data_IF_528195175093
#
_entry.id   IF_528195175093
#
_cell.length_a   1.000
_cell.length_b   1.000
_cell.length_c   1.000
_cell.angle_alpha   90.00
_cell.angle_beta   90.00
_cell.angle_gamma   90.00
#
_symmetry.space_group_name_H-M   'P 1'
#
loop_
_entity.id
_entity.type
_entity.pdbx_description
1 polymer ?
#
# COMPACT_ATOMS: atom_id res chain seq x y z
N UNK A 1 -3.76 -21.30 -13.42
CA UNK A 1 -2.39 -20.90 -13.22
C UNK A 1 -2.44 -19.31 -12.69
N UNK A 2 -2.19 -19.26 -11.86
CA UNK A 2 -2.62 -18.15 -11.10
C UNK A 2 -1.79 -16.64 -11.46
N UNK A 3 -2.30 -15.30 -12.34
CA UNK A 3 -1.51 -15.12 -12.95
C UNK A 3 -0.56 -13.58 -12.39
N UNK A 4 -0.70 -13.66 -10.76
CA UNK A 4 0.15 -12.68 -9.75
C UNK A 4 1.47 -12.73 -10.11
N UNK A 5 2.18 -13.52 -10.93
CA UNK A 5 3.98 -12.90 -11.21
C UNK A 5 3.98 -12.01 -12.35
N UNK A 6 3.23 -11.64 -12.73
CA UNK A 6 3.40 -11.11 -14.19
C UNK A 6 3.28 -9.20 -14.17
N UNK A 7 3.39 -8.85 -12.99
CA UNK A 7 3.23 -7.40 -13.01
C UNK A 7 4.56 -6.96 -13.33
N UNK A 8 4.85 -5.99 -14.63
CA UNK A 8 5.65 -5.25 -14.94
C UNK A 8 6.12 -4.14 -13.74
N UNK A 9 7.35 -3.58 -14.03
CA UNK A 9 7.73 -2.57 -12.44
C UNK A 9 7.50 -1.71 -13.15
N UNK A 10 6.58 -0.95 -13.61
CA UNK A 10 6.05 0.63 -13.90
C UNK A 10 4.42 -0.37 -13.33
N UNK A 11 3.77 -1.01 -13.06
CA UNK A 11 2.77 -1.65 -12.44
C UNK A 11 3.03 -1.75 -11.10
N UNK A 12 4.29 -1.68 -10.39
CA UNK A 12 4.24 -2.44 -9.00
C UNK A 12 4.67 -0.95 -8.23
N UNK A 13 5.33 0.21 -9.68
CA UNK A 13 5.58 1.56 -8.65
C UNK A 13 3.94 2.71 -8.91
N UNK A 14 3.35 2.41 -9.62
CA UNK A 14 2.19 2.78 -9.73
C UNK A 14 1.23 2.13 -8.49
N UNK A 15 1.29 1.09 -8.40
CA UNK A 15 0.46 0.57 -7.17
C UNK A 15 1.12 1.13 -5.78
N UNK A 16 2.39 1.23 -5.71
CA UNK A 16 3.00 1.43 -4.47
C UNK A 16 2.92 2.88 -4.21
N UNK A 17 3.35 3.77 -5.05
CA UNK A 17 2.58 5.26 -5.40
C UNK A 17 1.28 5.56 -4.81
N UNK A 18 0.32 4.49 -4.89
CA UNK A 18 -0.92 4.26 -5.16
C UNK A 18 -1.74 4.84 -3.41
N UNK A 19 -0.40 3.24 -2.82
CA UNK A 19 -0.37 3.21 -1.38
C UNK A 19 0.00 4.16 -0.73
N UNK A 20 1.15 4.39 -0.73
CA UNK A 20 2.11 5.85 -0.30
C UNK A 20 1.01 6.86 -0.12
N UNK A 21 0.33 7.12 -1.37
CA UNK A 21 -0.50 8.52 -1.37
C UNK A 21 -1.87 8.57 -0.71
N UNK A 22 -2.30 7.26 -0.56
CA UNK A 22 -3.74 6.84 0.41
C UNK A 22 -3.04 6.87 1.97
N UNK A 23 -1.76 6.84 2.77
CA UNK A 23 -1.20 6.77 3.87
C UNK A 23 0.03 7.74 4.37
N UNK A 24 0.48 8.01 3.36
CA UNK A 24 1.46 9.41 4.26
C UNK A 24 0.32 10.82 3.29
N UNK A 25 0.01 10.95 4.11
CA UNK A 25 -0.65 12.49 4.47
C UNK A 25 -0.11 13.28 5.57
N UNK A 26 0.33 14.64 5.19
CA UNK A 26 0.75 15.83 5.84
C UNK A 26 0.06 15.89 7.25
N UNK A 27 -1.21 15.76 6.99
CA UNK A 27 -2.49 15.93 7.75
C UNK A 27 -2.24 14.53 9.36
N UNK A 28 -2.04 13.46 8.59
CA UNK A 28 -1.78 11.85 9.68
C UNK A 28 -0.18 11.85 9.88
N UNK A 29 0.46 12.44 9.46
CA UNK A 29 2.25 11.86 8.95
C UNK A 29 3.20 12.49 9.29
N UNK A 30 2.79 13.90 9.44
CA UNK A 30 3.21 15.01 8.99
C UNK A 30 4.28 15.55 7.58
N UNK A 31 4.15 14.51 6.70
CA UNK A 31 5.14 14.21 5.64
C UNK A 31 3.82 13.31 4.30
N UNK A 32 4.13 13.93 3.17
CA UNK A 32 3.01 14.03 2.33
C UNK A 32 3.75 13.36 1.05
N UNK A 33 3.71 12.29 0.46
CA UNK A 33 4.20 11.78 -1.22
C UNK A 33 3.72 12.75 -2.52
N UNK A 34 2.89 13.54 -2.26
CA UNK A 34 1.87 13.97 -3.79
C UNK A 34 2.99 15.06 -4.07
N UNK A 35 4.09 15.56 -3.57
CA UNK A 35 4.87 16.19 -4.34
C UNK A 35 5.85 15.80 -5.34
N UNK A 36 5.84 13.75 -5.34
CA UNK A 36 6.41 12.98 -6.36
C UNK A 36 5.53 12.18 -7.07
N UNK A 37 6.11 11.51 -7.97
CA UNK A 37 5.42 10.97 -9.28
C UNK A 37 5.87 9.65 -8.78
N UNK A 38 4.41 8.36 -9.72
CA UNK A 38 4.53 6.99 -9.42
C UNK A 38 6.00 6.59 -9.95
N UNK A 39 6.53 7.29 -11.08
CA UNK A 39 7.70 7.00 -11.53
C UNK A 39 9.04 7.47 -10.59
N UNK A 40 9.20 7.90 -9.46
CA UNK A 40 9.99 8.06 -8.81
C UNK A 40 9.83 6.97 -8.02
N UNK A 41 9.24 6.23 -7.88
CA UNK A 41 9.12 4.69 -6.57
C UNK A 41 10.28 4.09 -7.25
N UNK A 42 11.04 3.43 -6.39
CA UNK A 42 12.49 2.90 -6.93
C UNK A 42 11.97 1.22 -6.44
N UNK A 43 12.89 0.55 -6.73
CA UNK A 43 12.56 -1.12 -5.81
C UNK A 43 12.63 -1.17 -4.52
N UNK A 44 13.60 -0.20 -3.70
CA UNK A 44 14.02 0.11 -2.32
C UNK A 44 12.44 0.40 -1.85
N UNK A 45 12.12 1.27 -2.56
CA UNK A 45 10.66 2.22 -2.03
C UNK A 45 9.66 1.24 -2.18
N UNK A 46 9.41 0.04 -3.49
CA UNK A 46 8.30 -1.14 -3.33
C UNK A 46 8.81 -1.81 -1.94
N UNK A 47 9.66 -2.54 -1.71
CA UNK A 47 10.43 -3.04 -0.96
C UNK A 47 9.58 -2.94 0.20
N UNK A 48 9.80 -1.35 0.90
CA UNK A 48 9.38 -0.93 2.38
C UNK A 48 7.71 -0.90 1.94
N UNK A 49 7.39 -0.48 0.99
CA UNK A 49 5.67 -0.94 0.80
C UNK A 49 4.96 -2.10 0.83
N UNK A 50 5.90 -2.90 0.71
CA UNK A 50 5.62 -4.76 0.67
C UNK A 50 5.78 -4.80 2.46
N UNK A 51 6.76 -4.66 2.75
CA UNK A 51 7.03 -5.24 4.31
C UNK A 51 5.69 -3.87 4.85
N UNK A 52 5.51 -2.17 5.10
CA UNK A 52 4.67 -2.06 5.69
C UNK A 52 3.55 -2.96 5.23
N UNK A 53 2.71 -3.11 4.32
CA UNK A 53 1.69 -3.60 4.10
C UNK A 53 1.49 -5.05 4.46
N UNK A 54 2.36 -5.92 4.37
CA UNK A 54 2.75 -7.21 5.06
C UNK A 54 2.17 -7.44 6.73
N UNK A 55 3.04 -5.94 7.81
CA UNK A 55 2.79 -5.85 9.14
C UNK A 55 1.28 -5.22 9.17
N UNK A 56 1.00 -4.51 8.40
CA UNK A 56 -0.57 -4.11 8.52
C UNK A 56 -1.72 -5.32 8.25
N UNK A 57 -1.47 -6.26 7.17
CA UNK A 57 -2.46 -7.62 7.22
C UNK A 57 -1.73 -8.35 8.17
N UNK A 58 -1.37 -8.72 8.47
CA UNK A 58 -0.87 -9.36 9.71
C UNK A 58 -1.21 -9.09 10.88
N UNK A 59 -1.36 -8.01 11.36
CA UNK A 59 -2.23 -7.17 12.41
C UNK A 59 -3.72 -7.66 12.45
N UNK A 60 -3.63 -8.55 12.94
CA UNK A 60 -5.56 -8.74 13.41
C UNK A 60 -6.13 -7.99 14.08
N UNK A 61 -5.74 -6.91 14.85
CA UNK A 61 -6.11 -5.29 14.99
C UNK A 61 -6.75 -4.49 14.07
N UNK A 62 -6.20 -4.26 13.21
CA UNK A 62 -6.39 -3.45 11.71
C UNK A 62 -6.89 -4.54 10.92
N UNK A 63 -6.97 -5.88 10.66
CA UNK A 63 -7.63 -6.22 9.60
C UNK A 63 -9.36 -6.78 10.00
N UNK A 64 -9.50 -7.09 11.69
CA UNK A 64 -10.27 -7.10 11.84
C UNK A 64 -11.82 -5.66 11.41
N UNK A 65 -11.59 -4.69 11.42
CA UNK A 65 -12.14 -3.36 10.53
C UNK A 65 -11.89 -3.49 8.77
N UNK A 66 -10.64 -4.27 8.44
CA UNK A 66 -10.20 -3.66 6.94
C UNK A 66 -10.69 -4.67 6.30
N UNK A 67 -11.80 -4.78 5.65
CA UNK A 67 -12.32 -6.12 4.48
C UNK A 67 -11.45 -5.76 3.34
N UNK A 68 -10.88 -4.97 2.96
CA UNK A 68 -9.87 -4.65 1.54
C UNK A 68 -8.36 -5.72 2.17
N UNK A 69 -8.16 -5.38 3.54
CA UNK A 69 -6.88 -5.94 3.72
C UNK A 69 -6.70 -6.97 4.29
N UNK A 70 -8.16 -7.62 4.95
CA UNK A 70 -8.37 -9.45 5.07
C UNK A 70 -8.68 -9.80 3.96
N UNK A 71 -8.92 -9.28 2.62
CA UNK A 71 -8.86 -9.78 1.32
C UNK A 71 -7.58 -9.93 0.89
N UNK A 72 -7.15 -8.87 0.99
CA UNK A 72 -5.20 -9.02 0.44
C UNK A 72 -4.15 -9.93 1.16
N UNK A 73 -4.44 -10.58 2.87
CA UNK A 73 -4.27 -11.40 3.41
C UNK A 73 -4.62 -12.84 2.74
N UNK A 74 -5.72 -12.99 2.47
CA UNK A 74 -6.22 -14.36 1.86
C UNK A 74 -5.26 -14.32 0.26
N UNK A 75 -4.79 -13.70 -0.64
CA UNK A 75 -4.71 -13.41 -1.56
C UNK A 75 -2.71 -13.48 -1.22
N UNK A 76 -1.88 -13.05 -0.10
CA UNK A 76 -0.43 -13.06 0.11
C UNK A 76 0.02 -14.25 -0.09
N UNK A 77 -0.94 -15.58 -0.05
CA UNK A 77 0.10 -16.92 0.12
C UNK A 77 1.37 -17.11 0.95
N UNK A 78 2.12 -17.95 0.81
CA UNK A 78 3.63 -17.86 1.41
C UNK A 78 4.41 -17.12 0.59
N UNK A 79 3.93 -16.61 -0.68
CA UNK A 79 5.10 -16.04 -1.47
C UNK A 79 4.70 -15.54 -2.43
N UNK A 80 3.59 -14.48 -2.07
CA UNK A 80 3.23 -13.37 -2.87
C UNK A 80 3.21 -12.02 -2.31
N UNK A 81 4.00 -11.44 -2.79
CA UNK A 81 4.12 -10.14 -2.51
C UNK A 81 3.11 -8.89 -1.99
N UNK A 82 2.77 -8.53 -0.78
CA UNK A 82 1.64 -7.47 -0.43
C UNK A 82 1.22 -6.62 -1.93
N UNK A 83 2.22 -6.24 -2.69
CA UNK A 83 1.90 -5.48 -3.71
C UNK A 83 0.97 -6.32 -4.77
N UNK A 84 1.90 -7.56 -5.03
CA UNK A 84 0.61 -8.74 -5.99
C UNK A 84 -0.54 -8.99 -5.36
N UNK A 85 -0.11 -9.18 -4.12
CA UNK A 85 -1.95 -9.36 -3.54
C UNK A 85 -2.60 -8.06 -3.41
N UNK A 86 -2.11 -7.06 -3.76
CA UNK A 86 -3.25 -5.61 -3.68
C UNK A 86 -3.77 -5.67 -5.38
N UNK A 87 -3.16 -6.16 -5.96
CA UNK A 87 -3.63 -6.58 -7.83
C UNK A 87 -4.52 -7.21 -7.23
N UNK A 88 -4.28 -8.17 -6.87
CA UNK A 88 -5.37 -9.78 -6.91
C UNK A 88 -6.78 -8.84 -6.45
N UNK A 89 -6.42 -7.92 -5.01
CA UNK A 89 -7.81 -7.64 -4.78
C UNK A 89 -8.22 -6.16 -4.77
N UNK A 90 -7.53 -5.49 -5.83
CA UNK A 90 -8.42 -4.48 -6.20
C UNK A 90 -8.46 -4.51 -7.80
N UNK A 91 -8.01 -4.77 -8.51
CA UNK A 91 -8.38 -5.27 -9.78
C UNK A 91 -8.49 -6.43 -10.20
N UNK A 92 -8.80 -7.72 -9.33
CA UNK A 92 -8.94 -8.71 -10.03
C UNK A 92 -7.88 -9.69 -10.51
N UNK A 93 -6.35 -9.29 -9.95
CA UNK A 93 -5.50 -9.54 -10.69
C UNK A 93 -5.25 -9.05 -11.92
N UNK A 94 -5.36 -8.22 -12.28
CA UNK A 94 -5.16 -7.80 -13.95
C UNK A 94 -5.15 -6.20 -13.95
N UNK A 95 -4.02 -5.52 -14.73
CA UNK A 95 -4.23 -3.93 -14.91
C UNK A 95 -4.44 -4.03 -16.30
N UNK A 96 -5.29 -2.91 -16.59
CA UNK A 96 -5.66 -2.74 -17.81
C UNK A 96 -4.84 -1.59 -18.14
N UNK A 97 -4.02 -1.17 -19.45
CA UNK A 97 -3.39 0.11 -20.33
C UNK A 97 -4.35 1.12 -20.34
N UNK A 98 -5.14 1.01 -20.00
CA UNK A 98 -6.33 2.40 -19.64
C UNK A 98 -6.74 3.04 -18.62
N UNK A 99 -6.09 1.88 -17.58
CA UNK A 99 -6.58 2.39 -15.92
C UNK A 99 -5.32 3.33 -15.52
N UNK A 100 -6.20 4.37 -14.65
CA UNK A 100 -5.27 5.21 -13.45
C UNK A 100 -5.14 4.27 -12.74
N UNK A 101 -4.20 3.36 -12.46
CA UNK A 101 -3.83 2.71 -11.16
C UNK A 101 -3.49 2.98 -10.22
N UNK A 102 -2.81 4.86 -10.05
CA UNK A 102 -2.34 5.38 -8.88
C UNK A 102 -3.67 5.74 -8.05
N UNK A 103 -4.77 6.00 -9.06
CA UNK A 103 -5.96 7.19 -8.15
C UNK A 103 -6.84 5.69 -7.75
N UNK A 104 -6.93 4.85 -8.57
CA UNK A 104 -7.61 3.84 -8.15
C UNK A 104 -7.97 2.73 -6.69
N UNK A 105 -5.80 2.51 -6.88
CA UNK A 105 -5.55 2.10 -5.80
C UNK A 105 -5.55 3.33 -4.61
N UNK A 106 -5.25 4.29 -4.62
CA UNK A 106 -5.34 5.70 -3.38
C UNK A 106 -7.08 5.78 -3.45
N UNK A 107 -7.71 5.82 -3.95
CA UNK A 107 -9.42 5.21 -3.28
C UNK A 107 -9.55 4.52 -2.32
N UNK A 108 -9.45 3.45 -3.19
CA UNK A 108 -9.63 2.20 -2.46
C UNK A 108 -9.16 1.89 -0.80
N UNK A 109 -7.79 2.28 -1.27
CA UNK A 109 -7.06 2.39 0.28
C UNK A 109 -7.36 3.55 1.31
N UNK A 110 -7.81 4.78 0.53
CA UNK A 110 -8.58 5.83 1.48
C UNK A 110 -9.63 5.28 2.24
N UNK A 111 -10.65 4.74 1.45
CA UNK A 111 -11.97 4.18 1.83
C UNK A 111 -11.77 3.49 3.34
N UNK A 112 -10.78 2.32 3.08
CA UNK A 112 -10.17 1.08 3.93
C UNK A 112 -9.63 1.85 5.08
N UNK A 113 -8.62 2.76 5.23
CA UNK A 113 -8.18 4.10 6.13
C UNK A 113 -9.40 4.33 6.87
N UNK A 114 -10.13 4.72 6.31
CA UNK A 114 -11.71 5.33 6.73
C UNK A 114 -12.13 4.64 8.00
N UNK A 115 -12.34 3.60 7.33
CA UNK A 115 -12.91 2.45 8.34
C UNK A 115 -12.34 2.19 9.14
N UNK A 116 -10.86 1.60 9.46
CA UNK A 116 -9.91 2.07 10.18
C UNK A 116 -9.99 2.45 11.35
N UNK A 117 -10.24 4.06 11.00
CA UNK A 117 -10.24 5.79 11.78
C UNK A 117 -11.03 5.40 12.75
N UNK A 118 -12.16 4.24 12.36
CA UNK A 118 -13.65 4.56 13.53
C UNK A 118 -13.14 3.86 14.55
N UNK A 119 -12.09 2.84 14.99
CA UNK A 119 -11.37 2.69 15.92
C UNK A 119 -9.95 3.10 15.95
N UNK A 120 -9.78 4.13 17.28
CA UNK A 120 -8.72 4.40 18.06
C UNK A 120 -8.04 3.55 18.03
N UNK A 121 -7.90 2.50 18.84
CA UNK A 121 -6.93 1.19 18.68
C UNK A 121 -5.89 0.64 17.45
N UNK A 122 -7.08 0.26 16.84
CA UNK A 122 -6.73 0.14 15.41
C UNK A 122 -6.00 1.04 14.43
N UNK A 123 -6.63 2.47 14.23
CA UNK A 123 -5.50 3.55 13.84
C UNK A 123 -4.30 3.56 14.51
N UNK A 124 -4.23 3.58 15.74
CA UNK A 124 -2.80 3.92 16.50
C UNK A 124 -1.73 2.75 16.20
N UNK A 125 -2.45 1.57 16.17
CA UNK A 125 -1.24 0.51 15.46
C UNK A 125 -1.06 0.63 14.37
N UNK A 126 -1.81 1.39 12.93
CA UNK A 126 -1.92 1.74 11.58
C UNK A 126 -0.84 3.01 11.77
N UNK A 127 -0.44 3.80 12.46
CA UNK A 127 0.38 5.07 12.77
C UNK A 127 1.17 5.02 12.71
N UNK A 128 1.59 4.02 14.23
CA UNK A 128 2.97 3.29 14.67
C UNK A 128 3.68 2.36 13.39
N UNK A 129 3.20 1.86 12.98
CA UNK A 129 3.82 1.01 11.49
C UNK A 129 4.16 2.43 10.68
N UNK A 130 3.02 2.95 10.07
CA UNK A 130 3.03 3.60 9.41
C UNK A 130 4.47 4.47 9.40
N UNK A 131 4.66 5.28 10.73
CA UNK A 131 5.49 6.12 11.38
C UNK A 131 7.13 5.66 11.49
N UNK A 132 6.98 4.06 11.51
CA UNK A 132 8.89 3.34 11.86
C UNK A 132 9.45 3.73 10.44
N UNK A 133 8.68 3.52 9.14
CA UNK A 133 9.23 3.81 7.67
C UNK A 133 8.99 4.71 7.10
N UNK A 134 8.75 6.10 7.91
CA UNK A 134 8.42 7.01 7.66
C UNK A 134 9.79 7.63 6.73
N UNK A 135 10.56 7.92 7.78
CA UNK A 135 12.35 8.59 7.90
C UNK A 135 12.77 7.84 6.63
N UNK A 136 12.84 6.41 5.92
CA UNK A 136 13.13 5.55 4.95
C UNK A 136 12.18 6.01 4.47
N UNK A 137 11.36 6.00 4.01
CA UNK A 137 10.65 6.76 2.80
C UNK A 137 11.20 7.74 2.37
N UNK A 138 10.97 9.20 3.51
CA UNK A 138 11.63 10.26 2.50
C UNK A 138 13.05 10.33 2.39
N UNK A 139 13.88 9.67 2.95
CA UNK A 139 15.10 9.29 2.64
C UNK A 139 15.68 8.74 0.88
N UNK A 140 14.59 7.76 0.64
CA UNK A 140 14.42 6.97 -0.50
C UNK A 140 14.21 7.76 -1.91
N UNK A 141 12.76 8.79 -1.38
CA UNK A 141 12.53 9.32 -3.14
C UNK A 141 13.60 10.96 -3.01
N UNK A 142 14.64 11.13 -1.64
CA UNK A 142 15.27 12.01 -1.76
C UNK A 142 16.76 11.40 -2.62
N UNK A 143 16.81 10.11 -3.04
CA UNK A 143 17.84 9.11 -3.45
C UNK A 143 18.73 8.82 -2.32
N UNK A 144 18.55 8.83 -1.38
CA UNK A 144 19.77 7.90 -0.23
C UNK A 144 19.24 6.47 -0.12
#
# INVERSE_FOLDING_TARGET
MNNYENLTFEQKQKVAYGFLSAFYTREELGYSVNNHEWSDVTQDIIDIVNQIGEEIVRNARIVQFANLFNTILGNMGSSIEFIVAMVGAIFDGTILGAIDVTIITKNKLVEEKKLIKRNSLAYAVLIQILNREKGNIELKFMGF
#
